data_IF_005014994613
#
_entry.id   IF_005014994613
#
_cell.length_a   1.000
_cell.length_b   1.000
_cell.length_c   1.000
_cell.angle_alpha   90.00
_cell.angle_beta   90.00
_cell.angle_gamma   90.00
#
_symmetry.space_group_name_H-M   'P 1'
#
loop_
_entity.id
_entity.type
_entity.pdbx_description
1 polymer ?
#
# COMPACT_ATOMS: atom_id res chain seq x y z
N UNK A 1 -0.62 30.63 56.85
CA UNK A 1 -1.49 29.30 57.81
C UNK A 1 -0.61 27.84 57.03
N UNK A 2 0.07 27.12 57.60
CA UNK A 2 0.04 26.45 58.89
C UNK A 2 -1.14 25.27 58.82
N UNK A 3 -1.29 23.76 58.47
CA UNK A 3 -0.78 23.09 59.31
C UNK A 3 -0.81 21.42 58.40
N UNK A 4 0.79 20.32 58.41
CA UNK A 4 1.58 19.76 59.54
C UNK A 4 0.77 18.58 59.20
N UNK A 5 1.52 17.71 58.73
CA UNK A 5 2.18 15.81 59.20
C UNK A 5 1.50 15.12 58.51
N UNK A 6 2.36 14.21 57.76
CA UNK A 6 2.78 12.58 57.92
C UNK A 6 2.93 12.12 58.90
N UNK A 7 2.26 10.88 59.31
CA UNK A 7 3.09 10.10 58.66
C UNK A 7 2.41 8.53 58.82
N UNK A 8 2.59 7.45 58.00
CA UNK A 8 2.91 5.94 59.15
C UNK A 8 3.02 4.88 58.46
N UNK A 9 4.62 4.32 58.84
CA UNK A 9 5.26 2.95 58.01
C UNK A 9 3.99 1.89 59.03
N UNK A 10 3.89 0.65 58.24
CA UNK A 10 3.57 -0.24 58.62
C UNK A 10 4.49 -1.39 58.56
N UNK A 11 5.45 -2.02 59.02
CA UNK A 11 6.26 -3.20 59.16
C UNK A 11 5.00 -4.33 59.88
N UNK A 12 5.57 -5.57 58.79
CA UNK A 12 5.43 -6.87 59.57
C UNK A 12 5.10 -7.94 58.36
N UNK A 13 5.78 -8.99 58.20
CA UNK A 13 6.48 -9.95 58.94
C UNK A 13 6.83 -11.43 57.70
N UNK A 14 7.81 -11.03 57.46
CA UNK A 14 8.57 -12.36 57.13
C UNK A 14 8.30 -13.75 57.95
N UNK A 15 8.03 -15.13 57.74
CA UNK A 15 8.45 -16.43 57.78
C UNK A 15 9.34 -16.46 57.12
N UNK A 16 10.19 -17.17 57.14
CA UNK A 16 11.46 -18.58 57.86
C UNK A 16 11.47 -19.18 56.53
N UNK A 17 12.44 -19.44 56.27
CA UNK A 17 13.06 -20.71 55.53
C UNK A 17 13.16 -21.69 56.01
N UNK A 18 13.03 -23.08 55.27
CA UNK A 18 13.28 -23.98 56.03
C UNK A 18 13.56 -24.87 54.31
N UNK A 19 15.02 -25.16 54.70
CA UNK A 19 15.78 -25.65 53.48
C UNK A 19 15.24 -26.83 53.95
N UNK A 20 15.34 -28.20 52.97
CA UNK A 20 14.99 -29.12 52.32
C UNK A 20 16.56 -29.78 51.76
N UNK A 21 17.58 -30.82 52.02
CA UNK A 21 18.72 -30.87 51.25
C UNK A 21 17.96 -31.72 49.79
N UNK A 22 18.73 -31.48 48.88
CA UNK A 22 18.88 -31.74 47.64
C UNK A 22 19.12 -33.21 47.47
N UNK A 23 18.54 -34.10 46.94
CA UNK A 23 18.79 -35.30 46.28
C UNK A 23 19.28 -35.10 44.85
N UNK A 24 20.34 -34.88 43.85
CA UNK A 24 20.14 -34.69 42.33
C UNK A 24 19.83 -35.67 41.87
N UNK A 25 18.53 -36.16 41.83
CA UNK A 25 17.81 -36.85 40.80
C UNK A 25 19.02 -36.78 39.58
N UNK A 26 19.62 -37.56 38.67
CA UNK A 26 20.07 -37.94 37.81
C UNK A 26 19.32 -37.32 36.32
N UNK A 27 19.64 -36.24 35.92
CA UNK A 27 18.99 -35.73 34.75
C UNK A 27 19.05 -37.29 33.67
N UNK A 28 17.82 -37.34 33.41
CA UNK A 28 17.55 -38.25 32.65
C UNK A 28 17.62 -38.01 31.18
N UNK A 29 18.77 -38.33 30.65
CA UNK A 29 18.76 -38.22 29.19
C UNK A 29 17.77 -38.54 28.79
N UNK A 30 17.06 -37.55 28.23
CA UNK A 30 15.75 -37.34 27.32
C UNK A 30 16.04 -37.90 25.94
N UNK A 31 16.62 -39.02 25.37
CA UNK A 31 16.58 -39.13 24.16
C UNK A 31 15.59 -38.27 23.44
N UNK A 32 16.89 -37.10 22.81
CA UNK A 32 16.30 -35.74 22.00
C UNK A 32 16.26 -36.75 20.80
N UNK A 33 14.75 -36.27 20.11
CA UNK A 33 14.53 -36.78 18.38
C UNK A 33 15.52 -36.53 17.29
N UNK A 34 16.38 -37.94 17.18
CA UNK A 34 17.41 -37.75 16.63
C UNK A 34 16.53 -37.33 15.04
N UNK A 35 16.06 -36.75 14.64
CA UNK A 35 15.26 -36.41 13.49
C UNK A 35 16.35 -35.79 12.38
N UNK A 36 16.38 -36.59 11.28
CA UNK A 36 17.19 -36.04 10.34
C UNK A 36 18.88 -36.48 11.05
N UNK A 37 18.85 -37.54 11.38
CA UNK A 37 20.65 -37.77 11.80
C UNK A 37 20.16 -39.09 11.43
N UNK A 38 21.64 -39.76 10.68
CA UNK A 38 21.65 -41.36 10.39
C UNK A 38 23.04 -42.17 10.99
N UNK A 39 23.02 -42.77 11.24
CA UNK A 39 23.92 -43.54 12.04
C UNK A 39 24.42 -44.49 10.63
N UNK A 40 25.87 -43.99 10.12
CA UNK A 40 26.24 -44.50 9.62
C UNK A 40 27.95 -44.96 9.40
N UNK A 41 28.24 -46.23 9.63
CA UNK A 41 29.38 -46.54 10.22
C UNK A 41 30.17 -46.27 11.32
N UNK A 42 28.89 -46.52 12.33
CA UNK A 42 29.20 -45.93 13.82
C UNK A 42 29.27 -44.53 14.42
N UNK A 43 29.03 -43.98 13.25
CA UNK A 43 29.52 -41.86 13.15
C UNK A 43 28.01 -41.54 12.70
N UNK A 44 27.40 -41.29 13.95
CA UNK A 44 25.91 -40.06 13.82
C UNK A 44 26.39 -39.14 12.92
N UNK A 45 25.31 -39.52 11.56
CA UNK A 45 25.39 -37.97 10.64
C UNK A 45 23.91 -37.08 10.12
N UNK A 46 24.34 -36.06 10.04
CA UNK A 46 22.72 -35.46 10.39
C UNK A 46 23.52 -34.65 9.08
N UNK A 47 21.98 -34.54 8.49
CA UNK A 47 22.02 -33.60 7.52
C UNK A 47 22.09 -31.86 8.12
N UNK A 48 22.98 -30.65 7.82
CA UNK A 48 22.88 -30.31 7.71
C UNK A 48 21.77 -29.17 7.69
N UNK A 49 21.01 -28.55 8.85
CA UNK A 49 19.94 -27.91 8.36
C UNK A 49 18.67 -28.62 8.67
N UNK A 50 18.05 -29.74 9.20
CA UNK A 50 17.37 -30.78 9.27
C UNK A 50 17.42 -30.55 11.26
N UNK A 51 17.60 -29.48 12.17
CA UNK A 51 17.83 -29.78 13.52
C UNK A 51 16.69 -28.85 14.11
N UNK A 52 16.23 -30.12 14.79
CA UNK A 52 14.84 -29.58 15.72
C UNK A 52 13.89 -28.59 15.04
N UNK A 53 12.43 -29.64 15.68
CA UNK A 53 11.45 -29.66 15.62
C UNK A 53 10.51 -29.42 14.45
N UNK A 54 9.87 -29.63 13.39
CA UNK A 54 8.84 -28.97 12.66
C UNK A 54 7.93 -27.95 13.15
N UNK A 55 7.81 -27.81 14.54
CA UNK A 55 7.54 -26.27 14.79
C UNK A 55 8.15 -25.16 14.71
N UNK A 56 9.84 -25.53 14.67
CA UNK A 56 11.06 -24.44 14.45
C UNK A 56 10.74 -23.92 12.82
N UNK A 57 10.59 -25.04 11.91
CA UNK A 57 10.84 -25.27 10.51
C UNK A 57 9.41 -24.46 10.27
N UNK A 58 8.19 -23.91 10.63
CA UNK A 58 6.67 -23.64 10.60
C UNK A 58 7.37 -21.88 10.86
N UNK A 59 8.06 -22.04 12.26
CA UNK A 59 8.30 -20.41 12.14
C UNK A 59 9.32 -19.76 11.68
N UNK A 60 9.89 -20.23 10.94
CA UNK A 60 11.19 -19.47 10.63
C UNK A 60 10.40 -19.27 8.74
N UNK A 61 9.31 -20.54 8.14
CA UNK A 61 8.72 -20.54 6.70
C UNK A 61 7.49 -19.01 7.15
N UNK A 62 7.09 -18.58 8.37
CA UNK A 62 6.37 -18.10 8.82
C UNK A 62 7.05 -16.78 8.01
N UNK A 63 8.01 -16.47 8.92
CA UNK A 63 8.82 -15.37 8.76
C UNK A 63 9.52 -14.91 7.47
N UNK A 64 9.96 -15.87 6.47
CA UNK A 64 10.06 -15.91 5.21
C UNK A 64 8.70 -15.15 4.52
N UNK A 65 7.75 -15.51 4.88
CA UNK A 65 5.75 -15.40 4.38
C UNK A 65 5.75 -13.85 4.52
N UNK A 66 5.56 -13.56 5.77
CA UNK A 66 5.68 -12.66 6.76
C UNK A 66 6.26 -11.13 6.06
N UNK A 67 7.89 -11.96 5.60
CA UNK A 67 8.73 -11.10 4.46
C UNK A 67 8.56 -10.65 2.95
N UNK A 68 7.98 -11.75 2.28
CA UNK A 68 7.08 -11.80 1.02
C UNK A 68 6.24 -10.92 1.02
N UNK A 69 5.11 -10.79 1.57
CA UNK A 69 3.83 -10.31 1.76
C UNK A 69 4.09 -8.96 2.16
N UNK A 70 5.49 -8.30 2.57
CA UNK A 70 5.60 -6.71 2.74
C UNK A 70 6.15 -6.52 1.64
N UNK A 71 6.67 -6.74 0.63
CA UNK A 71 7.55 -6.95 -0.66
C UNK A 71 6.08 -6.60 -1.61
N UNK A 72 5.63 -7.62 -1.25
CA UNK A 72 4.13 -7.71 -2.11
C UNK A 72 3.41 -6.54 -2.32
N UNK A 73 3.11 -6.35 -0.62
CA UNK A 73 1.95 -5.20 -0.59
C UNK A 73 2.96 -3.94 -1.35
N UNK A 74 4.09 -3.74 -1.14
CA UNK A 74 4.92 -2.16 -1.56
C UNK A 74 4.91 -2.45 -2.69
N UNK A 75 4.89 -3.12 -3.70
CA UNK A 75 4.22 -3.71 -5.04
C UNK A 75 3.26 -3.13 -5.73
N UNK A 76 2.58 -4.13 -5.26
CA UNK A 76 1.36 -3.63 -5.60
C UNK A 76 0.74 -1.90 -5.07
N UNK A 77 1.50 -1.22 -4.21
CA UNK A 77 1.25 -0.11 -4.05
C UNK A 77 1.67 0.79 -5.00
N UNK A 78 3.00 0.22 -5.16
CA UNK A 78 4.15 0.85 -6.60
C UNK A 78 2.92 1.09 -7.85
N UNK A 79 2.52 0.11 -8.14
CA UNK A 79 1.18 -0.39 -9.33
C UNK A 79 0.11 0.60 -9.54
N UNK A 80 -0.61 0.69 -8.26
CA UNK A 80 -1.81 1.76 -7.90
C UNK A 80 -1.36 2.79 -8.14
N UNK A 81 0.22 3.50 -7.49
CA UNK A 81 0.67 4.82 -8.37
C UNK A 81 0.95 4.82 -9.57
N UNK A 82 0.82 3.65 -10.20
CA UNK A 82 1.26 3.83 -11.81
C UNK A 82 0.02 4.11 -12.28
N UNK A 83 -1.13 4.02 -11.83
CA UNK A 83 -2.74 4.05 -11.96
C UNK A 83 -2.79 5.77 -12.65
N UNK A 84 -1.94 6.04 -13.53
CA UNK A 84 -2.10 7.68 -14.53
C UNK A 84 -2.96 7.87 -15.10
N UNK A 85 -4.17 8.51 -14.63
CA UNK A 85 -4.95 9.06 -15.80
C UNK A 85 -4.12 9.76 -17.03
N UNK A 86 -4.62 9.15 -18.28
CA UNK A 86 -3.84 9.41 -19.72
C UNK A 86 -4.55 9.99 -19.70
N UNK A 87 -4.46 11.06 -21.29
CA UNK A 87 -5.40 11.58 -22.05
C UNK A 87 -4.73 11.33 -23.65
N UNK A 88 -5.43 10.66 -24.55
CA UNK A 88 -5.16 10.03 -25.95
C UNK A 88 -5.56 11.07 -26.79
N UNK A 89 -5.24 11.53 -28.41
CA UNK A 89 -5.77 12.07 -29.06
C UNK A 89 -4.57 13.40 -29.26
N UNK A 90 -4.53 14.15 -30.31
CA UNK A 90 -4.35 15.14 -30.74
C UNK A 90 -4.77 16.65 -30.20
N UNK A 91 -3.85 17.38 -30.03
CA UNK A 91 -4.01 18.79 -29.28
C UNK A 91 -4.71 19.70 -30.72
N UNK A 92 -5.75 19.50 -31.44
CA UNK A 92 -5.86 20.47 -32.85
C UNK A 92 -7.56 20.29 -32.11
N UNK A 93 -8.38 21.36 -32.65
CA UNK A 93 -9.59 21.69 -33.32
C UNK A 93 -10.01 20.70 -33.50
N UNK A 94 -11.74 20.27 -33.36
CA UNK A 94 -12.29 19.01 -33.52
C UNK A 94 -11.57 17.66 -33.52
N UNK A 95 -10.23 17.54 -33.27
CA UNK A 95 -9.84 16.15 -32.67
C UNK A 95 -10.62 15.39 -31.12
N UNK A 96 -10.53 14.27 -31.27
CA UNK A 96 -11.62 13.89 -29.93
C UNK A 96 -10.26 13.43 -28.81
N UNK A 97 -10.01 14.15 -27.38
CA UNK A 97 -8.95 13.53 -26.49
C UNK A 97 -10.44 12.19 -25.58
N UNK A 98 -9.12 11.22 -25.18
CA UNK A 98 -9.94 9.70 -24.95
C UNK A 98 -9.38 10.13 -23.17
N UNK A 99 -9.84 10.17 -22.11
CA UNK A 99 -8.88 9.75 -21.01
C UNK A 99 -8.95 8.26 -20.66
N UNK A 100 -8.01 8.09 -20.56
CA UNK A 100 -7.54 6.15 -20.75
C UNK A 100 -6.98 6.16 -19.29
N UNK A 101 -6.66 5.08 -18.19
CA UNK A 101 -6.08 4.61 -17.65
C UNK A 101 -5.54 3.68 -17.37
N UNK A 102 -4.16 3.58 -16.46
CA UNK A 102 -3.35 2.14 -16.67
C UNK A 102 -4.08 0.98 -16.61
N UNK A 103 -5.10 0.76 -15.20
CA UNK A 103 -6.29 0.14 -15.07
C UNK A 103 -7.40 0.36 -15.91
N UNK A 104 -8.19 -0.85 -16.42
CA UNK A 104 -9.51 -0.63 -17.01
C UNK A 104 -10.78 -0.13 -16.52
N UNK A 105 -10.34 0.78 -15.22
CA UNK A 105 -11.65 0.99 -14.54
C UNK A 105 -12.26 2.37 -14.72
N UNK A 106 -11.76 3.10 -15.83
CA UNK A 106 -12.73 4.33 -16.34
C UNK A 106 -13.29 4.22 -17.39
N UNK A 107 -13.68 2.89 -17.81
CA UNK A 107 -15.02 2.06 -18.94
C UNK A 107 -16.19 2.25 -18.04
N UNK A 108 -16.23 1.43 -16.57
CA UNK A 108 -17.12 0.86 -15.56
C UNK A 108 -17.71 2.75 -14.97
N UNK A 109 -17.25 3.97 -15.01
CA UNK A 109 -17.69 4.90 -14.01
C UNK A 109 -18.86 5.89 -14.88
N UNK A 110 -19.50 6.36 -14.02
CA UNK A 110 -20.75 7.13 -14.62
C UNK A 110 -19.94 8.24 -15.26
N UNK A 111 -20.51 8.76 -16.58
CA UNK A 111 -20.29 10.06 -17.10
C UNK A 111 -19.42 11.40 -16.24
N UNK A 112 -20.85 11.33 -15.19
CA UNK A 112 -20.71 12.20 -13.77
C UNK A 112 -19.51 12.26 -13.49
N UNK A 113 -18.48 11.50 -13.18
CA UNK A 113 -17.55 11.24 -12.57
C UNK A 113 -16.28 11.84 -13.40
N UNK A 114 -16.61 12.46 -14.59
CA UNK A 114 -15.64 13.08 -15.65
C UNK A 114 -15.76 14.64 -15.46
N UNK A 115 -14.40 15.48 -15.18
CA UNK A 115 -14.81 16.57 -15.06
C UNK A 115 -13.52 17.58 -16.00
N UNK A 116 -14.11 17.72 -17.38
CA UNK A 116 -13.02 18.75 -18.22
C UNK A 116 -13.08 19.74 -17.79
N UNK A 117 -11.73 20.44 -17.86
CA UNK A 117 -11.19 21.86 -17.78
C UNK A 117 -10.63 22.57 -18.35
N UNK A 118 -10.31 23.43 -18.89
CA UNK A 118 -9.60 24.57 -19.86
C UNK A 118 -9.13 25.67 -19.13
N UNK A 119 -7.64 26.09 -19.36
CA UNK A 119 -6.93 26.90 -19.03
C UNK A 119 -6.46 27.46 -20.27
N UNK A 120 -7.13 29.21 -20.07
CA UNK A 120 -7.24 29.92 -21.58
C UNK A 120 -5.80 30.91 -21.51
N UNK A 121 -5.04 30.89 -22.37
CA UNK A 121 -3.87 31.82 -22.42
C UNK A 121 -4.10 32.96 -21.39
N UNK A 122 -3.03 33.15 -20.67
CA UNK A 122 -2.94 34.67 -19.60
C UNK A 122 -3.88 34.31 -18.54
N UNK A 123 -4.47 33.06 -18.43
CA UNK A 123 -5.35 32.85 -17.18
C UNK A 123 -4.15 31.67 -15.81
N UNK A 124 -4.50 32.15 -14.97
CA UNK A 124 -3.81 31.13 -13.78
C UNK A 124 -4.59 29.93 -13.38
N UNK A 125 -6.35 30.22 -13.86
CA UNK A 125 -7.35 29.27 -12.95
C UNK A 125 -8.24 28.07 -14.20
N UNK A 126 -8.00 27.14 -13.39
CA UNK A 126 -8.39 26.33 -14.32
C UNK A 126 -10.06 26.44 -14.57
N UNK A 127 -10.92 26.44 -15.54
CA UNK A 127 -12.35 26.81 -15.73
C UNK A 127 -12.73 25.54 -16.01
N UNK A 128 -13.94 25.11 -15.53
CA UNK A 128 -14.64 23.40 -15.79
C UNK A 128 -15.43 24.14 -17.28
N UNK A 129 -15.27 23.35 -17.81
CA UNK A 129 -15.99 22.83 -19.48
C UNK A 129 -17.40 22.72 -19.06
N UNK A 130 -18.18 23.27 -19.20
CA UNK A 130 -19.73 23.20 -19.20
C UNK A 130 -20.22 22.25 -19.47
N UNK A 131 -20.94 20.73 -18.99
CA UNK A 131 -21.56 19.81 -20.21
C UNK A 131 -20.82 18.91 -20.63
N UNK A 132 -19.54 19.38 -20.57
CA UNK A 132 -18.23 17.95 -20.79
C UNK A 132 -18.35 17.12 -19.99
N UNK A 133 -18.77 15.56 -20.34
CA UNK A 133 -18.82 14.83 -19.44
C UNK A 133 -18.70 13.12 -19.92
N UNK A 134 -18.09 12.40 -19.23
CA UNK A 134 -17.66 11.30 -19.78
C UNK A 134 -15.86 11.26 -20.25
N UNK A 135 -15.81 9.89 -20.79
CA UNK A 135 -14.18 9.82 -21.01
C UNK A 135 -13.30 10.43 -22.39
N UNK A 136 -14.73 10.93 -22.85
CA UNK A 136 -14.75 11.70 -24.39
C UNK A 136 -14.62 13.10 -24.48
N UNK A 137 -13.92 14.04 -25.05
CA UNK A 137 -14.05 15.17 -24.61
C UNK A 137 -13.50 15.63 -26.33
N UNK A 138 -14.64 16.12 -27.63
CA UNK A 138 -14.41 16.53 -28.89
C UNK A 138 -14.02 18.73 -28.46
N UNK A 139 -12.37 18.71 -28.87
CA UNK A 139 -12.05 20.07 -28.64
C UNK A 139 -12.76 20.79 -29.81
N UNK A 140 -13.36 21.85 -29.41
CA UNK A 140 -13.95 22.91 -29.62
C UNK A 140 -13.20 24.14 -30.11
N UNK A 141 -13.37 24.82 -31.14
CA UNK A 141 -13.29 26.83 -31.63
C UNK A 141 -12.33 27.27 -29.84
N UNK A 142 -13.76 26.95 -29.25
CA UNK A 142 -13.02 27.61 -27.95
C UNK A 142 -12.26 27.36 -26.84
N UNK A 143 -11.54 25.86 -27.71
CA UNK A 143 -10.90 25.31 -26.55
C UNK A 143 -9.32 25.93 -27.29
N UNK A 144 -8.79 26.71 -28.56
CA UNK A 144 -7.78 27.09 -29.29
C UNK A 144 -7.60 28.14 -28.25
N UNK A 145 -5.67 27.62 -28.56
CA UNK A 145 -4.64 28.52 -28.03
C UNK A 145 -4.94 27.64 -26.73
N UNK A 146 -5.94 26.94 -25.84
CA UNK A 146 -6.13 26.97 -24.67
C UNK A 146 -5.70 25.84 -24.14
N UNK A 147 -4.89 25.23 -22.94
CA UNK A 147 -4.95 23.85 -22.31
C UNK A 147 -5.84 23.43 -21.76
N UNK A 148 -6.06 21.47 -21.82
CA UNK A 148 -6.84 21.15 -21.69
C UNK A 148 -6.62 19.90 -20.48
N UNK A 149 -7.23 19.61 -19.52
CA UNK A 149 -6.96 18.53 -18.50
C UNK A 149 -8.23 17.60 -18.21
N UNK A 150 -8.45 16.28 -17.93
CA UNK A 150 -9.95 16.17 -17.40
C UNK A 150 -9.52 15.22 -15.46
N UNK A 151 -10.37 16.01 -14.93
CA UNK A 151 -10.07 15.49 -13.31
C UNK A 151 -11.05 14.27 -13.34
N UNK A 152 -11.17 13.08 -13.21
CA UNK A 152 -11.94 11.79 -12.33
C UNK A 152 -12.45 11.94 -11.12
N UNK A 153 -13.72 11.77 -10.97
CA UNK A 153 -13.49 11.94 -9.17
C UNK A 153 -14.20 10.39 -8.96
N UNK A 154 -14.02 9.61 -7.99
CA UNK A 154 -14.66 8.30 -7.52
C UNK A 154 -14.95 8.41 -6.63
N UNK A 155 -16.38 8.54 -5.62
CA UNK A 155 -16.76 7.98 -4.48
C UNK A 155 -16.04 7.15 -3.83
N UNK A 156 -15.45 7.41 -2.65
CA UNK A 156 -15.15 6.41 -1.54
C UNK A 156 -15.76 6.44 0.17
N UNK A 157 -15.99 5.43 0.33
CA UNK A 157 -15.85 5.40 1.98
C UNK A 157 -15.67 6.67 3.11
N UNK A 158 -14.65 6.94 2.55
CA UNK A 158 -14.00 8.45 3.33
C UNK A 158 -13.76 9.46 2.34
N UNK A 159 -14.87 9.46 1.20
CA UNK A 159 -15.05 10.99 0.78
C UNK A 159 -14.97 10.85 -1.26
N UNK A 160 -14.02 11.56 -1.81
CA UNK A 160 -13.54 11.06 -2.79
C UNK A 160 -12.20 10.84 -3.38
N UNK A 161 -12.00 9.88 -3.94
CA UNK A 161 -10.90 9.32 -4.98
C UNK A 161 -10.40 10.60 -5.85
N UNK A 162 -9.67 11.27 -5.86
CA UNK A 162 -9.73 12.33 -7.23
C UNK A 162 -8.28 12.02 -8.25
N UNK A 163 -8.31 11.73 -9.74
CA UNK A 163 -7.24 11.36 -10.50
C UNK A 163 -7.08 12.78 -11.64
N UNK A 164 -6.04 13.32 -11.64
CA UNK A 164 -6.18 14.19 -12.81
C UNK A 164 -4.81 13.70 -13.82
N UNK A 165 -5.97 14.08 -15.09
CA UNK A 165 -4.61 13.89 -16.33
C UNK A 165 -3.36 14.85 -16.66
N UNK A 166 -2.55 14.47 -17.33
CA UNK A 166 -1.79 15.14 -17.89
C UNK A 166 -2.88 16.27 -18.51
N UNK A 167 -2.27 17.05 -18.93
CA UNK A 167 -2.29 18.10 -19.64
C UNK A 167 -2.33 18.25 -21.54
N UNK A 168 -3.18 18.64 -22.20
CA UNK A 168 -2.87 18.46 -23.69
C UNK A 168 -3.39 20.00 -24.05
N UNK A 169 -1.89 20.22 -24.95
CA UNK A 169 -2.69 21.96 -25.54
C UNK A 169 -0.86 22.31 -25.38
N UNK A 170 -0.97 23.46 -26.15
CA UNK A 170 -1.97 24.35 -26.35
C UNK A 170 -2.91 24.07 -27.51
N UNK A 171 -3.88 24.02 -27.90
CA UNK A 171 -4.86 23.22 -28.87
C UNK A 171 -4.74 24.17 -29.98
N UNK A 172 -3.90 23.39 -31.31
CA UNK A 172 -4.39 24.22 -32.57
C UNK A 172 -5.44 24.40 -33.26
N UNK A 173 -5.70 25.53 -33.98
CA UNK A 173 -6.82 25.38 -34.58
C UNK A 173 -6.59 24.34 -35.83
N UNK A 174 -7.97 24.04 -36.39
CA UNK A 174 -7.97 22.95 -37.51
C UNK A 174 -7.00 23.57 -38.77
N UNK A 175 -6.63 23.00 -39.57
CA UNK A 175 -5.61 23.31 -40.49
C UNK A 175 -6.83 23.41 -41.59
N UNK A 176 -6.26 24.75 -42.46
CA UNK A 176 -7.27 25.15 -43.64
C UNK A 176 -7.16 24.19 -44.59
N UNK A 177 -7.85 23.38 -44.98
CA UNK A 177 -7.42 22.81 -46.50
C UNK A 177 -8.19 23.23 -47.84
#
# INVERSE_FOLDING_TARGET
>A
MAFLRRPSRARAALPLALLLAALPGAPGLRAQDLVGCQLVDGTLQCVPGVTADPQQQIQLLRQQIAGDQRIEGAVEQRIAGLDQLLLQGEAVQGAMLQATAAAEGLAALPPAAFHWYRLSPGKVQWQLIAGASGPTYALTSADVASQVMVVVAVPTPGGSQRSVSQVVGPVQPRPAN
#
